data_IF_015465928993
#
_entry.id   IF_015465928993
#
_cell.length_a   1.000
_cell.length_b   1.000
_cell.length_c   1.000
_cell.angle_alpha   90.00
_cell.angle_beta   90.00
_cell.angle_gamma   90.00
#
_symmetry.space_group_name_H-M   'P 1'
#
loop_
_entity.id
_entity.type
_entity.pdbx_description
1 polymer ?
#
# COMPACT_ATOMS: atom_id res chain seq x y z
N UNK A 1 34.73 56.60 -49.73
CA UNK A 1 33.67 55.10 -49.97
C UNK A 1 33.98 54.69 -48.56
N UNK A 2 32.74 55.21 -47.65
CA UNK A 2 32.74 54.56 -46.61
C UNK A 2 32.05 53.64 -46.25
N UNK A 3 32.37 51.87 -46.35
CA UNK A 3 31.69 50.71 -46.14
C UNK A 3 31.18 50.42 -44.17
N UNK A 4 29.43 50.58 -43.85
CA UNK A 4 29.41 50.41 -42.87
C UNK A 4 28.97 49.21 -42.45
N UNK A 5 29.37 48.27 -41.62
CA UNK A 5 28.95 46.84 -41.16
C UNK A 5 27.66 47.09 -40.37
N UNK A 6 26.43 46.40 -40.38
CA UNK A 6 25.35 46.80 -39.75
C UNK A 6 25.95 45.10 -38.95
N UNK A 7 26.02 45.47 -37.77
CA UNK A 7 26.51 44.24 -36.96
C UNK A 7 24.49 43.78 -36.40
N UNK A 8 24.02 42.94 -36.81
CA UNK A 8 23.10 42.14 -36.41
C UNK A 8 22.74 41.06 -35.52
N UNK A 9 22.52 42.06 -34.20
CA UNK A 9 22.08 40.66 -32.80
C UNK A 9 21.51 40.33 -32.97
N UNK A 10 21.56 38.61 -32.57
CA UNK A 10 20.54 37.58 -32.54
C UNK A 10 20.66 38.33 -30.96
N UNK A 11 19.31 38.10 -30.52
CA UNK A 11 19.35 37.87 -29.10
C UNK A 11 18.34 36.39 -28.68
N UNK A 12 18.82 35.41 -28.30
CA UNK A 12 18.54 34.33 -27.82
C UNK A 12 17.91 34.66 -27.24
N UNK A 13 15.93 34.33 -27.07
CA UNK A 13 15.41 33.84 -26.30
C UNK A 13 15.12 32.99 -25.43
N UNK A 14 15.85 32.76 -24.52
CA UNK A 14 15.37 31.30 -23.58
C UNK A 14 14.01 31.23 -22.92
N UNK A 15 13.34 30.27 -23.63
CA UNK A 15 12.17 29.60 -23.21
C UNK A 15 12.51 28.83 -22.02
N UNK A 16 12.21 29.45 -20.74
CA UNK A 16 12.07 28.91 -19.51
C UNK A 16 10.20 28.24 -19.52
N UNK A 17 10.50 26.98 -19.94
CA UNK A 17 9.65 25.87 -19.52
C UNK A 17 9.08 25.71 -18.15
N UNK A 18 8.12 25.88 -18.02
CA UNK A 18 7.63 25.62 -16.54
C UNK A 18 7.87 24.35 -16.15
N UNK A 19 8.63 24.19 -15.19
CA UNK A 19 8.80 22.40 -14.44
C UNK A 19 7.50 22.66 -13.83
N UNK A 20 6.16 21.39 -14.22
CA UNK A 20 5.34 21.08 -13.42
C UNK A 20 5.80 20.16 -12.24
N UNK A 21 5.84 20.78 -11.14
CA UNK A 21 6.36 20.06 -10.38
C UNK A 21 4.62 18.91 -10.12
N UNK A 22 5.09 17.46 -9.82
CA UNK A 22 4.25 16.29 -9.70
C UNK A 22 3.97 16.58 -8.35
N UNK A 23 2.83 16.97 -8.11
CA UNK A 23 2.73 16.80 -6.19
C UNK A 23 2.52 15.39 -6.07
N UNK A 24 3.54 15.27 -4.56
CA UNK A 24 3.39 14.00 -4.01
C UNK A 24 1.63 13.70 -3.41
N UNK A 25 1.65 12.77 -3.84
CA UNK A 25 -0.06 12.36 -4.23
C UNK A 25 -0.09 12.30 -2.25
N UNK A 26 -1.03 12.66 -1.57
CA UNK A 26 -1.45 12.57 0.08
C UNK A 26 -2.23 11.84 0.16
N UNK A 27 -2.63 10.83 -0.94
CA UNK A 27 -3.72 9.60 -0.51
C UNK A 27 -2.97 8.78 0.62
N UNK A 28 -3.82 8.44 1.32
CA UNK A 28 -3.21 7.08 2.12
C UNK A 28 -4.44 6.40 2.83
N UNK A 29 -3.77 5.68 3.64
CA UNK A 29 -4.95 4.07 4.03
C UNK A 29 -5.20 4.54 5.23
N UNK A 30 -6.65 5.13 4.98
CA UNK A 30 -7.67 5.08 6.87
C UNK A 30 -7.72 4.05 7.40
N UNK A 31 -7.33 3.95 8.32
CA UNK A 31 -7.63 2.50 9.38
C UNK A 31 -8.15 3.01 10.06
N UNK A 32 -9.21 1.71 11.04
CA UNK A 32 -9.96 1.49 11.87
C UNK A 32 -8.77 1.62 13.17
N UNK A 33 -9.85 2.02 14.66
CA UNK A 33 -8.80 2.18 15.56
C UNK A 33 -8.18 0.73 15.63
N UNK A 34 -7.25 0.50 16.14
CA UNK A 34 -6.54 -0.76 16.35
C UNK A 34 -6.25 -0.78 18.36
N UNK A 35 -6.92 -1.14 18.57
CA UNK A 35 -6.65 -0.81 20.49
C UNK A 35 -5.50 -1.94 20.58
N UNK A 36 -4.34 -1.41 21.34
CA UNK A 36 -3.54 -2.60 21.51
C UNK A 36 -2.26 -2.82 20.56
N UNK A 37 -2.52 -2.31 19.19
CA UNK A 37 -1.25 -2.30 18.56
C UNK A 37 -0.12 -1.18 18.71
N UNK A 38 1.45 -1.75 18.72
CA UNK A 38 1.94 0.09 18.19
C UNK A 38 2.48 0.23 16.91
N UNK A 39 3.07 1.10 16.14
CA UNK A 39 3.73 0.85 15.28
C UNK A 39 5.38 0.48 15.75
N UNK A 40 5.68 -0.53 14.95
CA UNK A 40 7.18 -0.99 15.04
C UNK A 40 7.89 -1.07 13.72
N UNK A 41 7.49 -0.60 12.82
CA UNK A 41 8.77 -0.63 11.96
C UNK A 41 7.52 0.07 10.42
N UNK A 42 8.70 0.99 10.60
CA UNK A 42 8.52 1.94 8.79
C UNK A 42 9.83 2.41 8.06
N UNK A 43 9.35 2.19 6.26
CA UNK A 43 10.65 1.95 5.80
C UNK A 43 10.08 2.56 4.32
N UNK A 44 10.77 3.25 3.91
CA UNK A 44 10.64 3.97 2.43
C UNK A 44 11.93 3.23 1.65
N UNK A 45 11.66 2.75 0.45
CA UNK A 45 12.48 1.91 -0.31
C UNK A 45 12.76 3.19 -1.32
N UNK A 46 14.09 3.05 -2.22
CA UNK A 46 14.47 4.61 -3.30
C UNK A 46 13.16 4.31 -4.66
N UNK A 47 12.71 3.29 -4.84
CA UNK A 47 11.77 3.84 -5.56
C UNK A 47 10.72 4.73 -4.99
N UNK A 48 10.24 4.47 -3.60
CA UNK A 48 9.44 5.34 -2.64
C UNK A 48 8.13 4.41 -2.02
N UNK A 49 7.97 3.09 -2.40
CA UNK A 49 7.10 2.42 -1.50
C UNK A 49 7.43 2.57 -0.67
N UNK A 50 6.35 2.85 0.52
CA UNK A 50 6.34 2.84 1.42
C UNK A 50 5.86 1.88 2.45
N UNK A 51 6.37 1.52 3.69
CA UNK A 51 5.78 0.71 4.54
C UNK A 51 6.03 0.60 5.95
N UNK A 52 4.95 0.41 6.25
CA UNK A 52 4.17 0.26 7.71
C UNK A 52 4.03 -0.54 8.61
N UNK A 53 4.62 -1.09 9.87
CA UNK A 53 4.14 -2.16 10.09
C UNK A 53 3.93 -1.71 11.70
N UNK A 54 2.64 -2.63 12.46
CA UNK A 54 1.97 -2.63 13.71
C UNK A 54 1.94 -3.92 14.03
N UNK A 55 2.49 -3.93 15.61
CA UNK A 55 2.43 -5.34 16.13
C UNK A 55 1.81 -5.06 16.90
N UNK A 56 1.10 -6.07 18.08
CA UNK A 56 0.46 -5.79 19.46
C UNK A 56 1.81 -5.26 20.55
N UNK A 57 0.91 -4.23 21.02
CA UNK A 57 2.03 -3.56 22.53
C UNK A 57 3.31 -4.79 22.75
N UNK A 58 4.17 -4.61 23.24
CA UNK A 58 5.51 -5.33 23.35
C UNK A 58 6.22 -6.49 22.46
N UNK A 59 4.98 -6.33 21.30
CA UNK A 59 5.95 -7.20 20.37
C UNK A 59 6.51 -6.25 19.44
N UNK A 60 7.73 -7.19 18.30
CA UNK A 60 8.65 -6.46 17.65
C UNK A 60 8.38 -7.59 15.99
N UNK A 61 8.91 -6.52 15.11
CA UNK A 61 8.33 -6.92 13.85
C UNK A 61 9.25 -8.23 14.00
N UNK A 62 10.61 -9.11 14.45
CA UNK A 62 11.56 -10.08 14.20
C UNK A 62 10.42 -11.11 15.28
N UNK A 63 9.64 -10.68 15.72
CA UNK A 63 8.72 -11.98 17.41
C UNK A 63 7.26 -11.16 17.16
N UNK A 64 6.61 -11.35 16.66
CA UNK A 64 4.65 -11.31 16.41
C UNK A 64 4.38 -12.07 16.53
N UNK A 65 2.85 -12.27 17.11
CA UNK A 65 1.93 -13.53 16.73
C UNK A 65 0.90 -12.98 15.78
N UNK A 66 0.12 -11.88 15.84
CA UNK A 66 -0.03 -10.89 14.66
C UNK A 66 0.28 -9.86 14.12
N UNK A 67 -0.19 -9.45 12.50
CA UNK A 67 0.33 -7.68 12.35
C UNK A 67 -0.11 -7.41 11.58
N UNK A 68 -0.47 -5.60 11.19
CA UNK A 68 -1.00 -4.90 10.44
C UNK A 68 0.30 -4.26 9.24
N UNK A 69 0.25 -4.66 8.21
CA UNK A 69 1.03 -4.07 7.31
C UNK A 69 0.42 -3.32 6.52
N UNK A 70 1.20 -1.76 6.44
CA UNK A 70 0.19 -0.93 5.45
C UNK A 70 1.63 -0.45 4.23
N UNK A 71 1.24 -1.00 3.06
CA UNK A 71 2.03 -0.69 2.18
C UNK A 71 1.46 -0.04 1.01
N UNK A 72 2.05 1.63 0.31
CA UNK A 72 1.89 2.15 -0.72
C UNK A 72 3.19 1.91 -1.90
N UNK A 73 2.54 1.89 -2.82
CA UNK A 73 3.01 1.17 -4.14
C UNK A 73 3.04 2.94 -4.82
N UNK A 74 3.83 4.04 -5.02
CA UNK A 74 3.63 5.32 -5.61
C UNK A 74 3.52 4.59 -7.36
N UNK A 75 2.91 5.80 -8.18
CA UNK A 75 2.45 5.60 -9.83
C UNK A 75 1.64 4.28 -9.86
N UNK A 76 1.28 3.59 -9.07
CA UNK A 76 0.81 2.15 -9.23
C UNK A 76 -0.57 1.80 -9.76
N UNK A 77 -1.24 3.02 -9.30
CA UNK A 77 -2.56 3.22 -10.00
C UNK A 77 -3.45 2.73 -11.27
N UNK A 78 -2.41 2.07 -11.86
CA UNK A 78 -2.80 1.90 -13.45
C UNK A 78 -2.64 0.42 -13.45
N UNK A 79 -2.80 -0.62 -12.11
CA UNK A 79 -3.00 -1.82 -12.11
C UNK A 79 -4.44 -2.51 -11.47
N UNK A 80 -4.95 -2.95 -11.70
CA UNK A 80 -6.33 -3.34 -10.64
C UNK A 80 -6.08 -4.07 -10.09
N UNK A 81 -6.82 -3.54 -8.71
CA UNK A 81 -6.72 -4.93 -7.23
C UNK A 81 -6.07 -5.69 -7.81
N UNK A 82 -6.91 -6.61 -8.59
CA UNK A 82 -6.98 -8.10 -8.72
C UNK A 82 -5.96 -8.77 -9.47
N UNK A 83 -4.85 -7.53 -10.31
CA UNK A 83 -3.64 -7.42 -11.24
C UNK A 83 -2.50 -7.60 -10.22
N UNK A 84 -2.94 -6.48 -9.31
CA UNK A 84 -1.53 -6.52 -7.96
C UNK A 84 -1.43 -7.35 -6.89
N UNK A 85 -2.78 -7.69 -6.54
CA UNK A 85 -2.70 -9.07 -5.89
C UNK A 85 -2.47 -10.07 -6.34
N UNK A 86 -2.40 -10.18 -7.40
CA UNK A 86 -2.71 -11.22 -8.04
C UNK A 86 -0.38 -11.53 -8.04
N UNK A 87 -0.14 -10.57 -8.30
CA UNK A 87 1.27 -10.89 -8.14
C UNK A 87 2.35 -10.69 -6.85
N UNK A 88 1.51 -10.42 -5.69
CA UNK A 88 1.58 -10.78 -4.70
C UNK A 88 1.45 -12.71 -4.16
N UNK A 89 0.06 -13.21 -4.71
CA UNK A 89 -0.12 -14.25 -4.70
C UNK A 89 0.78 -15.05 -5.39
N UNK A 90 1.17 -14.77 -6.49
CA UNK A 90 2.60 -15.52 -7.29
C UNK A 90 3.71 -15.48 -6.00
N UNK A 91 4.34 -14.09 -5.67
CA UNK A 91 5.19 -14.23 -5.10
C UNK A 91 5.16 -15.37 -3.90
N UNK A 92 3.73 -15.53 -2.78
CA UNK A 92 3.66 -16.29 -2.03
C UNK A 92 3.74 -17.72 -2.09
N UNK A 93 3.07 -18.06 -3.60
CA UNK A 93 2.87 -19.41 -4.08
C UNK A 93 4.66 -19.76 -4.79
N UNK A 94 5.70 -18.84 -4.80
CA UNK A 94 7.06 -19.07 -4.96
C UNK A 94 7.55 -19.45 -3.97
N UNK A 95 7.22 -18.43 -2.53
CA UNK A 95 8.14 -18.87 -1.44
C UNK A 95 7.86 -20.29 -0.34
N UNK A 96 6.43 -20.16 -0.53
CA UNK A 96 5.98 -21.41 -0.38
C UNK A 96 5.04 -22.19 -0.87
N UNK A 97 5.79 -23.34 -1.61
CA UNK A 97 5.23 -24.22 -2.87
C UNK A 97 3.40 -24.93 -1.97
N UNK A 98 3.02 -25.23 -0.86
CA UNK A 98 2.28 -25.36 -0.41
C UNK A 98 0.96 -24.23 -0.01
N UNK A 99 1.28 -23.21 -0.48
CA UNK A 99 0.26 -21.60 0.13
C UNK A 99 -0.74 -22.22 -0.52
N UNK A 100 -1.97 -21.83 0.13
CA UNK A 100 -2.97 -21.79 -0.24
C UNK A 100 -3.63 -20.16 -0.71
N UNK A 101 -4.32 -20.08 -1.38
CA UNK A 101 -5.36 -18.37 -2.32
C UNK A 101 -6.61 -18.93 -2.04
N UNK A 102 -7.43 -17.59 -1.77
CA UNK A 102 -8.61 -17.60 -1.99
C UNK A 102 -9.13 -16.32 -1.73
N UNK A 103 -9.67 -16.01 -3.28
CA UNK A 103 -10.31 -14.51 -3.49
C UNK A 103 -11.65 -14.09 -2.65
N UNK A 104 -11.53 -13.39 -1.90
CA UNK A 104 -12.27 -13.17 -0.30
C UNK A 104 -13.56 -12.49 -1.48
N UNK A 105 -13.26 -11.69 -1.86
CA UNK A 105 -14.15 -10.35 -2.81
C UNK A 105 -13.40 -9.49 -3.27
N UNK A 106 -14.33 -8.60 -4.27
CA UNK A 106 -13.82 -7.89 -5.13
C UNK A 106 -14.96 -6.43 -5.12
N UNK A 107 -14.53 -5.26 -5.34
CA UNK A 107 -15.96 -4.32 -5.70
C UNK A 107 -15.01 -2.61 -5.91
N UNK A 108 -16.17 -1.65 -5.80
CA UNK A 108 -16.00 -0.52 -5.69
C UNK A 108 -16.54 0.05 -3.81
N UNK A 109 -15.42 0.50 -3.31
CA UNK A 109 -15.66 1.49 -1.75
C UNK A 109 -15.40 2.94 -2.28
N UNK A 110 -16.40 3.45 -1.63
CA UNK A 110 -15.89 5.23 -2.05
C UNK A 110 -15.50 5.81 -3.15
N UNK A 111 -15.94 4.90 -4.38
CA UNK A 111 -14.87 5.35 -5.60
C UNK A 111 -13.89 4.58 -6.18
N UNK A 112 -13.75 3.61 -5.10
CA UNK A 112 -12.25 3.30 -5.34
C UNK A 112 -12.37 1.62 -5.50
N UNK A 113 -11.73 1.00 -6.78
CA UNK A 113 -11.68 -0.26 -6.90
C UNK A 113 -10.72 -0.89 -6.15
N UNK A 114 -11.39 -1.89 -5.00
CA UNK A 114 -10.71 -3.13 -4.24
C UNK A 114 -10.69 -4.24 -4.66
N UNK A 115 -10.37 -4.80 -3.99
CA UNK A 115 -10.06 -6.53 -4.12
C UNK A 115 -9.46 -7.45 -2.57
N UNK A 116 -9.98 -8.30 -2.23
CA UNK A 116 -9.08 -9.01 -0.54
C UNK A 116 -8.83 -10.40 -1.12
N UNK A 117 -7.99 -10.29 -0.60
CA UNK A 117 -7.28 -11.88 -1.64
C UNK A 117 -6.62 -12.99 0.76
N UNK A 118 -7.28 -13.61 0.43
CA UNK A 118 -6.48 -14.48 2.01
C UNK A 118 -5.12 -15.35 1.40
N UNK A 119 -4.30 -15.61 1.58
CA UNK A 119 -3.24 -16.04 1.60
C UNK A 119 -2.64 -17.75 2.83
N UNK A 120 -2.56 -18.38 2.71
CA UNK A 120 -1.76 -19.25 3.85
C UNK A 120 -0.74 -20.16 3.58
N UNK A 121 0.29 -20.02 4.37
CA UNK A 121 1.29 -20.72 4.45
C UNK A 121 1.22 -21.96 5.47
N UNK A 122 1.12 -23.00 5.31
CA UNK A 122 1.17 -24.07 6.27
C UNK A 122 2.45 -24.33 7.31
N UNK A 123 3.12 -23.70 6.72
CA UNK A 123 4.63 -23.80 6.92
C UNK A 123 5.57 -22.75 6.33
N UNK A 124 5.80 -21.36 6.65
CA UNK A 124 6.70 -20.60 5.97
C UNK A 124 8.02 -20.84 6.22
N UNK A 125 9.10 -21.31 4.87
CA UNK A 125 10.57 -21.72 4.98
C UNK A 125 11.23 -21.05 5.53
N UNK A 126 10.90 -19.70 5.53
CA UNK A 126 11.79 -18.85 6.47
C UNK A 126 11.52 -18.69 7.99
N UNK A 127 10.41 -19.01 8.27
CA UNK A 127 10.06 -19.34 9.98
C UNK A 127 10.34 -20.20 10.46
N UNK A 128 9.55 -21.54 9.57
CA UNK A 128 9.24 -22.54 10.28
C UNK A 128 7.78 -22.42 10.51
N UNK A 129 6.73 -21.83 10.78
CA UNK A 129 5.77 -21.68 11.79
C UNK A 129 4.60 -21.06 10.28
N UNK A 130 3.26 -21.61 11.05
CA UNK A 130 2.58 -21.08 9.87
C UNK A 130 2.63 -19.47 9.89
N UNK A 131 1.74 -19.09 8.30
CA UNK A 131 1.58 -17.58 8.05
C UNK A 131 -0.03 -17.52 7.54
N UNK A 132 -1.13 -16.91 7.40
CA UNK A 132 -2.04 -16.56 7.04
C UNK A 132 -2.22 -15.10 7.03
N UNK A 133 -2.78 -14.87 6.18
CA UNK A 133 -3.18 -13.44 5.55
C UNK A 133 -4.29 -13.06 4.84
N UNK A 134 -4.69 -12.55 5.42
CA UNK A 134 -5.72 -10.98 4.17
C UNK A 134 -5.45 -9.76 3.71
N UNK A 135 -5.54 -9.61 2.83
CA UNK A 135 -4.54 -8.28 1.90
C UNK A 135 -5.94 -7.66 1.34
N UNK A 136 -6.55 -6.78 1.63
CA UNK A 136 -6.98 -5.76 0.80
C UNK A 136 -6.59 -5.15 0.14
N UNK A 137 -6.27 -4.57 -1.49
CA UNK A 137 -5.78 -4.01 -2.19
C UNK A 137 -6.67 -3.21 -2.50
N UNK A 138 -6.57 -1.92 -2.69
CA UNK A 138 -7.10 -0.60 -2.75
C UNK A 138 -6.50 0.19 -3.99
N UNK A 139 -7.01 0.48 -5.25
CA UNK A 139 -6.68 1.09 -6.67
C UNK A 139 -6.93 2.78 -6.24
N UNK A 140 -5.63 3.83 -5.82
CA UNK A 140 -6.22 4.71 -5.43
C UNK A 140 -5.96 5.85 -6.61
N UNK A 141 -5.90 7.15 -6.78
CA UNK A 141 -5.41 7.77 -7.96
C UNK A 141 -4.17 7.95 -8.67
N UNK A 142 -3.51 7.96 -8.05
CA UNK A 142 -1.84 7.65 -7.97
C UNK A 142 -1.48 6.92 -8.01
N UNK A 143 -1.17 6.36 -6.37
CA UNK A 143 -0.83 5.32 -5.84
C UNK A 143 -1.45 3.72 -5.96
N UNK A 144 -0.97 2.66 -5.26
CA UNK A 144 -1.98 1.29 -5.12
C UNK A 144 -1.37 1.21 -3.65
N UNK A 145 -2.67 0.99 -2.55
CA UNK A 145 -2.36 0.76 -0.90
C UNK A 145 -2.57 -0.85 -0.98
N UNK A 146 -1.86 -1.57 -0.12
CA UNK A 146 -2.39 -3.08 0.28
C UNK A 146 -2.29 -2.57 1.75
N UNK A 147 -3.45 -3.43 2.44
CA UNK A 147 -3.41 -3.20 4.26
C UNK A 147 -3.90 -4.80 4.01
N UNK A 148 -3.15 -5.55 5.24
CA UNK A 148 -2.89 -6.74 5.21
C UNK A 148 -2.81 -6.77 6.66
N UNK A 149 -3.81 -7.86 7.14
CA UNK A 149 -3.71 -8.46 8.49
C UNK A 149 -3.29 -9.94 8.26
N UNK A 150 -1.34 -10.45 9.21
CA UNK A 150 -1.04 -11.55 9.34
C UNK A 150 -1.00 -12.32 10.79
N UNK A 151 -0.92 -13.76 10.82
CA UNK A 151 -1.30 -14.31 12.09
C UNK A 151 0.26 -15.22 11.30
N UNK A 152 0.87 -14.98 12.74
CA UNK A 152 1.59 -16.54 12.89
C UNK A 152 1.16 -18.08 13.06
N UNK A 153 -0.24 -17.95 13.50
CA UNK A 153 -0.56 -19.13 13.85
C UNK A 153 -2.03 -19.35 13.06
N UNK A 154 -2.56 -20.20 12.20
CA UNK A 154 -4.23 -20.46 11.97
C UNK A 154 -4.78 -19.81 12.92
N UNK A 155 -5.64 -18.37 12.86
CA UNK A 155 -6.37 -18.01 13.04
C UNK A 155 -7.72 -18.50 13.97
N UNK A 156 -8.47 -17.72 14.97
CA UNK A 156 -9.49 -19.18 15.45
C UNK A 156 -10.88 -18.20 14.66
N UNK A 157 -12.23 -18.76 14.03
CA UNK A 157 -13.09 -18.10 13.81
C UNK A 157 -13.40 -16.52 13.72
N UNK A 158 -13.85 -16.93 14.78
CA UNK A 158 -14.09 -15.32 16.04
C UNK A 158 -13.31 -14.22 15.29
N UNK A 159 -11.56 -14.63 15.38
CA UNK A 159 -10.61 -13.77 15.10
C UNK A 159 -10.78 -13.14 13.32
N UNK A 160 -11.07 -14.59 12.79
CA UNK A 160 -11.35 -14.14 11.36
C UNK A 160 -12.88 -13.21 10.53
N UNK A 161 -13.66 -13.24 11.49
CA UNK A 161 -14.85 -12.46 11.81
C UNK A 161 -14.52 -10.94 11.92
N UNK A 162 -13.54 -10.99 13.30
CA UNK A 162 -13.33 -9.71 13.64
C UNK A 162 -12.46 -9.22 12.72
N UNK A 163 -11.91 -9.03 12.25
CA UNK A 163 -10.58 -8.60 11.30
C UNK A 163 -10.68 -8.32 10.18
N UNK A 164 -11.67 -9.43 9.32
CA UNK A 164 -12.46 -9.18 8.32
C UNK A 164 -13.25 -8.08 8.35
N UNK A 165 -14.41 -7.93 9.48
CA UNK A 165 -14.83 -6.25 10.16
C UNK A 165 -13.79 -5.58 9.41
N UNK A 166 -12.89 -5.33 10.50
CA UNK A 166 -11.98 -4.31 10.40
C UNK A 166 -11.46 -3.86 8.99
N UNK A 167 -11.14 -4.91 8.36
CA UNK A 167 -10.39 -4.70 7.39
C UNK A 167 -11.43 -4.23 5.87
N UNK A 168 -12.82 -4.61 6.08
CA UNK A 168 -13.86 -4.06 5.60
C UNK A 168 -13.75 -2.39 5.51
N UNK A 169 -13.76 -1.70 6.60
CA UNK A 169 -13.68 -0.70 7.42
C UNK A 169 -12.49 0.46 6.69
N UNK A 170 -11.37 -0.38 6.16
CA UNK A 170 -10.10 0.75 5.77
C UNK A 170 -10.88 0.90 4.51
N UNK A 171 -10.10 2.16 4.07
CA UNK A 171 -10.76 2.83 2.75
C UNK A 171 -9.63 3.75 2.80
N UNK A 172 -9.38 4.91 1.88
CA UNK A 172 -8.90 5.66 1.36
C UNK A 172 -8.70 7.39 1.73
N UNK A 173 -8.29 7.89 2.14
CA UNK A 173 -8.24 9.49 2.69
C UNK A 173 -7.34 10.23 1.96
N UNK A 174 -7.50 11.23 1.66
CA UNK A 174 -6.61 12.15 1.16
C UNK A 174 -6.94 12.76 -0.39
N UNK A 175 -6.96 13.49 -1.25
CA UNK A 175 -6.39 13.74 -2.62
C UNK A 175 -7.57 14.54 -2.90
N UNK A 176 -8.90 15.29 -1.92
CA UNK A 176 -9.76 16.38 -2.52
C UNK A 176 -11.11 15.03 -3.16
N UNK A 177 -10.93 14.09 -3.16
CA UNK A 177 -12.30 13.58 -3.56
C UNK A 177 -12.40 12.10 -2.18
N UNK A 178 -11.78 11.87 -1.64
CA UNK A 178 -11.92 11.35 -0.41
C UNK A 178 -11.96 12.55 0.59
N UNK A 179 -12.51 12.06 2.06
CA UNK A 179 -12.65 12.21 3.03
C UNK A 179 -11.04 12.76 3.68
N UNK A 180 -10.97 13.90 4.35
CA UNK A 180 -9.36 14.00 4.67
C UNK A 180 -9.28 13.42 5.69
N UNK A 181 -7.84 12.59 5.84
CA UNK A 181 -7.23 11.93 6.49
C UNK A 181 -6.92 12.44 7.95
N UNK A 182 -7.70 12.52 8.46
CA UNK A 182 -8.75 12.96 10.24
C UNK A 182 -7.60 11.82 11.27
N UNK A 183 -6.09 11.96 11.35
CA UNK A 183 -5.59 11.29 12.58
C UNK A 183 -6.61 10.63 13.82
N UNK A 184 -6.67 9.33 13.74
CA UNK A 184 -7.29 8.40 14.44
C UNK A 184 -7.19 9.45 16.08
N UNK A 185 -7.98 10.02 16.46
CA UNK A 185 -8.16 10.39 17.83
C UNK A 185 -7.53 9.03 19.15
N UNK A 186 -6.61 9.40 19.62
CA UNK A 186 -6.02 8.01 20.18
C UNK A 186 -6.41 8.07 21.93
#
# INVERSE_FOLDING_TARGET
MTSRLILLRLTLGALLAPAVALAASTEQARLPAMPGYAQAHQDTDPQGNRLIEYVPQGQTVQDWTDMITVNTAPHAANATPREFLGIIEAGWKLACPDAQANWVGEGVEEGRPFAVLMLGCPRNPGTGKPEFTWIKGIQGLQDFHTVQKAFRAEPEPKDVVTWMGWLRDVALCGNGQAPACVPDAR
#
